data_IF_588495675845
#
_entry.id   IF_588495675845
#
_cell.length_a   1.000
_cell.length_b   1.000
_cell.length_c   1.000
_cell.angle_alpha   90.00
_cell.angle_beta   90.00
_cell.angle_gamma   90.00
#
_symmetry.space_group_name_H-M   'P 1'
#
loop_
_entity.id
_entity.type
_entity.pdbx_description
1 polymer ?
#
# COMPACT_ATOMS: atom_id res chain seq x y z
N UNK A 1 -26.25 -12.16 63.84
CA UNK A 1 -24.74 -11.48 63.66
C UNK A 1 -23.61 -12.77 62.74
N UNK A 2 -23.18 -12.68 61.89
CA UNK A 2 -22.49 -12.58 61.18
C UNK A 2 -23.01 -12.97 59.70
N UNK A 3 -22.76 -11.77 58.90
CA UNK A 3 -22.36 -12.12 57.03
C UNK A 3 -21.85 -13.18 56.61
N UNK A 4 -21.96 -13.49 55.64
CA UNK A 4 -21.22 -13.68 54.36
C UNK A 4 -21.72 -14.34 53.23
N UNK A 5 -22.65 -14.23 52.41
CA UNK A 5 -23.02 -14.71 50.92
C UNK A 5 -23.54 -13.32 49.82
N UNK A 6 -22.18 -12.77 49.66
CA UNK A 6 -22.17 -11.89 48.78
C UNK A 6 -20.75 -11.64 48.03
N UNK A 7 -20.46 -12.99 47.35
CA UNK A 7 -19.45 -12.83 46.41
C UNK A 7 -20.07 -13.59 45.28
N UNK A 8 -20.62 -13.27 44.47
CA UNK A 8 -20.71 -14.34 42.99
C UNK A 8 -21.46 -13.23 41.99
N UNK A 9 -21.32 -11.89 41.71
CA UNK A 9 -22.01 -10.87 40.39
C UNK A 9 -21.37 -10.27 40.59
N UNK A 10 -19.84 -10.04 41.00
CA UNK A 10 -18.94 -9.17 39.96
C UNK A 10 -17.29 -9.50 39.37
N UNK A 11 -17.94 -10.30 38.49
CA UNK A 11 -17.05 -10.53 37.14
C UNK A 11 -17.89 -10.97 36.07
N UNK A 12 -18.51 -10.10 36.03
CA UNK A 12 -19.15 -10.01 34.20
C UNK A 12 -19.14 -8.62 33.82
N UNK A 13 -18.27 -7.84 34.14
CA UNK A 13 -18.23 -6.27 33.86
C UNK A 13 -16.64 -6.16 33.51
N UNK A 14 -16.36 -5.53 32.85
CA UNK A 14 -14.39 -5.62 32.37
C UNK A 14 -14.38 -6.42 31.72
N UNK A 15 -14.72 -7.22 30.55
CA UNK A 15 -14.08 -7.35 29.06
C UNK A 15 -15.40 -7.22 27.68
N UNK A 16 -14.93 -6.23 27.40
CA UNK A 16 -15.86 -4.99 26.74
C UNK A 16 -14.88 -4.32 26.28
N UNK A 17 -13.58 -4.38 26.58
CA UNK A 17 -12.85 -2.83 26.31
C UNK A 17 -13.00 -3.05 25.04
N UNK A 18 -13.54 -2.21 24.11
CA UNK A 18 -13.50 -2.11 23.28
C UNK A 18 -12.44 -1.97 22.47
N UNK A 19 -11.52 -2.93 21.46
CA UNK A 19 -10.75 -2.79 20.59
C UNK A 19 -11.12 -2.17 19.45
N UNK A 20 -11.12 -0.73 19.72
CA UNK A 20 -11.03 0.73 18.52
C UNK A 20 -9.49 0.60 18.87
N UNK A 21 -9.23 -0.70 17.80
CA UNK A 21 -8.30 -0.83 17.29
C UNK A 21 -7.94 0.47 16.69
N UNK A 22 -7.48 1.87 16.40
CA UNK A 22 -6.47 2.91 16.18
C UNK A 22 -6.21 2.09 14.79
N UNK A 23 -7.14 2.44 13.68
CA UNK A 23 -6.21 2.30 12.40
C UNK A 23 -5.02 3.03 11.98
N UNK A 24 -3.76 2.76 12.34
CA UNK A 24 -2.80 3.82 12.55
C UNK A 24 -3.00 3.88 10.48
N UNK A 25 -2.46 6.03 10.31
CA UNK A 25 -2.41 6.12 9.33
C UNK A 25 -0.68 4.97 8.86
N UNK A 26 -0.92 4.95 7.42
CA UNK A 26 0.71 4.23 6.65
C UNK A 26 1.44 5.26 6.75
N UNK A 27 2.93 4.94 7.47
CA UNK A 27 3.87 5.54 7.18
C UNK A 27 4.44 5.09 5.57
N UNK A 28 4.72 6.14 5.12
CA UNK A 28 4.99 5.76 3.77
C UNK A 28 6.14 7.22 3.35
N UNK A 29 7.24 6.43 3.47
CA UNK A 29 8.88 6.86 2.99
C UNK A 29 8.59 6.89 1.46
N UNK A 30 9.29 7.39 0.56
CA UNK A 30 10.04 7.76 -0.88
C UNK A 30 11.48 8.33 -0.45
N UNK A 31 12.22 6.30 -0.74
CA UNK A 31 13.59 6.65 -0.19
C UNK A 31 14.37 6.91 -1.92
N UNK A 32 15.09 7.45 -2.14
CA UNK A 32 15.99 7.54 -3.96
C UNK A 32 16.96 7.32 -3.67
N UNK A 33 17.70 6.23 -4.37
CA UNK A 33 19.10 6.13 -4.58
C UNK A 33 19.49 6.37 -5.61
N UNK A 34 20.63 7.02 -5.64
CA UNK A 34 21.55 7.58 -7.01
C UNK A 34 22.83 7.08 -7.22
N UNK A 35 22.84 6.75 -8.88
CA UNK A 35 24.43 6.15 -8.86
C UNK A 35 24.98 6.70 -10.17
N UNK A 36 26.37 7.48 -10.37
CA UNK A 36 26.56 8.34 -10.51
C UNK A 36 26.15 10.05 -10.93
N UNK A 37 26.13 10.34 -10.02
CA UNK A 37 25.33 11.65 -8.95
C UNK A 37 26.36 12.48 -9.82
N UNK A 38 25.78 14.02 -10.09
CA UNK A 38 26.27 14.80 -11.11
C UNK A 38 27.45 14.70 -12.46
N UNK A 39 26.65 13.28 -13.26
CA UNK A 39 27.00 13.25 -14.27
C UNK A 39 25.85 12.81 -14.99
N UNK A 40 26.44 12.85 -17.12
CA UNK A 40 25.31 12.82 -17.67
C UNK A 40 25.07 11.41 -17.77
N UNK A 41 25.13 10.53 -16.67
CA UNK A 41 24.87 9.21 -16.89
C UNK A 41 24.13 9.35 -15.04
N UNK A 42 23.63 9.95 -14.68
CA UNK A 42 22.97 10.11 -13.24
C UNK A 42 21.79 8.93 -13.72
N UNK A 43 21.39 7.97 -12.38
CA UNK A 43 20.61 7.32 -12.57
C UNK A 43 19.80 7.40 -11.30
N UNK A 44 18.22 7.44 -10.79
CA UNK A 44 18.12 7.61 -9.64
C UNK A 44 17.27 6.37 -9.67
N UNK A 45 16.61 5.70 -8.51
CA UNK A 45 15.72 4.18 -8.23
C UNK A 45 15.42 4.90 -7.12
N UNK A 46 14.24 5.11 -7.28
CA UNK A 46 12.81 5.46 -6.56
C UNK A 46 12.07 4.29 -5.58
N UNK A 47 12.25 4.33 -4.34
CA UNK A 47 11.62 3.06 -3.69
C UNK A 47 10.59 3.77 -2.50
N UNK A 48 9.42 2.67 -2.40
CA UNK A 48 8.44 2.84 -1.97
C UNK A 48 8.61 2.22 -0.42
N UNK A 49 8.66 2.91 0.85
CA UNK A 49 8.95 1.70 2.25
C UNK A 49 7.21 2.23 2.50
N UNK A 50 6.77 1.40 3.21
CA UNK A 50 5.70 1.50 3.71
C UNK A 50 5.94 0.50 5.29
N UNK A 51 5.37 1.20 6.06
CA UNK A 51 5.31 0.84 7.60
C UNK A 51 6.94 -0.28 7.73
N UNK A 52 7.97 0.68 6.93
CA UNK A 52 8.97 0.11 7.25
C UNK A 52 9.27 -1.35 6.10
N UNK A 53 8.76 -1.82 5.45
CA UNK A 53 8.86 -2.25 4.56
C UNK A 53 8.99 -2.11 2.88
N UNK A 54 9.85 -2.42 1.85
CA UNK A 54 10.19 -1.97 0.74
C UNK A 54 8.81 -2.44 0.30
N UNK A 55 8.00 -1.98 -1.02
CA UNK A 55 6.79 -2.23 -1.42
C UNK A 55 7.39 -2.87 -2.87
N UNK A 56 6.81 -3.66 -2.99
CA UNK A 56 7.62 -4.94 -4.05
C UNK A 56 7.00 -3.93 -5.62
N UNK A 57 8.12 -4.29 -6.62
CA UNK A 57 7.67 -3.34 -7.92
C UNK A 57 6.23 -4.36 -9.14
N UNK A 58 5.34 -4.24 -8.64
CA UNK A 58 4.07 -5.27 -9.50
C UNK A 58 3.11 -4.22 -9.99
N UNK A 59 3.45 -2.59 -9.06
CA UNK A 59 1.96 -2.05 -10.06
C UNK A 59 2.80 -0.59 -10.36
N UNK A 60 2.06 -0.84 -11.51
CA UNK A 60 2.37 0.93 -12.78
C UNK A 60 2.20 1.96 -10.97
N UNK A 61 0.81 2.21 -10.61
CA UNK A 61 0.57 3.04 -9.70
C UNK A 61 0.34 2.76 -8.26
N UNK A 62 0.93 3.62 -7.21
CA UNK A 62 0.35 3.49 -6.00
C UNK A 62 0.01 4.86 -5.37
N UNK A 63 -0.83 4.47 -4.78
CA UNK A 63 -1.33 5.85 -3.91
C UNK A 63 -2.26 6.43 -2.50
N UNK A 64 -1.65 7.01 -1.97
CA UNK A 64 -2.30 6.91 -0.44
C UNK A 64 -2.55 8.77 0.07
N UNK A 65 -3.33 8.86 0.57
CA UNK A 65 -3.22 10.13 1.37
C UNK A 65 -3.35 10.99 0.17
N UNK A 66 -3.75 10.95 -1.05
CA UNK A 66 -4.13 12.29 -1.81
C UNK A 66 -2.25 12.62 -2.45
N UNK A 67 -1.56 11.86 -2.43
CA UNK A 67 -0.38 11.44 -2.94
C UNK A 67 -0.14 10.70 -3.80
N UNK A 68 0.18 10.38 -5.54
CA UNK A 68 0.41 9.51 -6.12
C UNK A 68 1.54 8.99 -6.43
N UNK A 69 2.12 7.52 -6.57
CA UNK A 69 3.66 7.05 -7.50
C UNK A 69 3.70 6.48 -8.45
N UNK A 70 4.33 7.16 -9.36
CA UNK A 70 4.15 6.42 -10.45
C UNK A 70 5.54 5.41 -11.47
N UNK A 71 5.32 4.00 -11.20
CA UNK A 71 6.29 3.48 -11.64
C UNK A 71 6.96 3.67 -13.02
N UNK A 72 8.00 4.41 -12.77
CA UNK A 72 9.27 4.84 -14.02
C UNK A 72 10.01 4.11 -14.58
N UNK A 73 10.43 3.64 -15.65
CA UNK A 73 11.58 2.93 -16.33
C UNK A 73 12.00 3.95 -17.36
N UNK A 74 13.50 4.49 -17.08
CA UNK A 74 14.25 4.73 -17.43
C UNK A 74 14.75 3.82 -19.20
N UNK A 75 14.72 4.74 -19.93
CA UNK A 75 15.01 4.16 -21.56
C UNK A 75 16.30 3.59 -21.61
N UNK A 76 17.30 5.01 -21.08
CA UNK A 76 18.50 5.06 -21.25
C UNK A 76 19.28 4.60 -20.21
N UNK A 77 20.83 4.99 -20.12
CA UNK A 77 21.57 4.48 -18.88
C UNK A 77 21.33 5.61 -17.57
N UNK A 78 21.00 6.71 -17.86
CA UNK A 78 20.36 7.49 -16.78
C UNK A 78 18.86 7.99 -16.87
N UNK A 79 18.41 8.89 -15.82
CA UNK A 79 16.91 9.30 -15.54
C UNK A 79 16.35 8.28 -14.65
N UNK A 80 15.18 8.09 -14.26
CA UNK A 80 14.43 7.41 -13.51
C UNK A 80 13.93 6.07 -13.34
N UNK A 81 13.88 4.97 -12.64
CA UNK A 81 13.36 4.15 -12.54
C UNK A 81 12.37 3.75 -11.03
N UNK A 82 11.91 2.60 -10.87
CA UNK A 82 11.06 3.14 -9.68
C UNK A 82 10.14 3.86 -9.34
N UNK A 83 9.81 4.09 -8.24
CA UNK A 83 8.62 4.82 -7.78
C UNK A 83 8.94 5.95 -7.64
N UNK A 84 8.04 7.38 -8.28
CA UNK A 84 8.54 8.53 -7.91
C UNK A 84 6.90 9.40 -7.51
N UNK A 85 6.95 10.27 -6.87
CA UNK A 85 5.91 11.08 -6.50
C UNK A 85 5.37 11.68 -7.96
N UNK A 86 4.49 11.75 -7.92
CA UNK A 86 3.54 12.72 -9.12
C UNK A 86 3.32 14.31 -8.37
N UNK A 87 4.08 15.69 -8.84
CA UNK A 87 3.74 16.32 -7.96
C UNK A 87 2.48 17.23 -7.53
N UNK A 88 0.98 16.66 -8.63
CA UNK A 88 -0.13 17.17 -8.54
C UNK A 88 -1.21 15.27 -7.94
N UNK A 89 -1.21 15.31 -7.25
CA UNK A 89 -1.77 14.38 -6.85
C UNK A 89 -3.24 14.57 -6.83
N UNK A 90 -4.16 13.80 -7.09
CA UNK A 90 -5.74 13.52 -7.29
C UNK A 90 -6.42 13.30 -6.20
N UNK A 91 -7.05 13.66 -5.39
CA UNK A 91 -8.33 13.05 -4.59
C UNK A 91 -9.09 11.69 -5.71
N UNK A 92 -9.03 10.71 -4.81
CA UNK A 92 -10.10 10.03 -5.08
C UNK A 92 -11.10 10.24 -5.20
N UNK A 93 -11.72 9.82 -6.39
CA UNK A 93 -13.56 9.82 -6.55
C UNK A 93 -14.02 9.03 -5.36
N UNK A 94 -15.15 9.55 -4.61
CA UNK A 94 -15.77 8.36 -4.01
C UNK A 94 -16.55 7.70 -4.95
N UNK A 95 -16.93 6.54 -4.42
CA UNK A 95 -17.92 5.03 -4.93
C UNK A 95 -19.18 5.92 -4.20
N UNK A 96 -20.34 5.73 -5.16
CA UNK A 96 -21.59 4.95 -4.54
C UNK A 96 -21.49 3.87 -3.29
N UNK A 97 -20.79 3.04 -3.43
CA UNK A 97 -21.11 1.93 -2.53
C UNK A 97 -19.71 2.15 -1.37
N UNK A 98 -20.82 1.29 -0.06
CA UNK A 98 -20.19 1.01 1.10
C UNK A 98 -19.11 0.18 1.51
N UNK A 99 -17.78 0.43 2.07
CA UNK A 99 -17.32 -0.89 2.39
C UNK A 99 -17.58 -2.05 3.51
N UNK A 100 -17.97 -3.16 2.98
CA UNK A 100 -18.31 -4.44 3.52
C UNK A 100 -17.43 -5.03 4.62
N UNK A 101 -17.85 -6.22 4.98
CA UNK A 101 -16.90 -7.11 5.97
C UNK A 101 -16.48 -8.08 4.95
N UNK A 102 -17.23 -8.31 3.89
CA UNK A 102 -16.52 -8.98 2.83
C UNK A 102 -15.21 -8.51 2.75
N UNK A 103 -14.96 -7.10 1.92
CA UNK A 103 -13.79 -6.70 1.38
C UNK A 103 -13.00 -6.75 2.38
N UNK A 104 -13.48 -6.35 4.11
CA UNK A 104 -12.59 -6.45 5.22
C UNK A 104 -11.37 -8.04 5.41
N UNK A 105 -12.98 -8.88 5.28
CA UNK A 105 -12.32 -10.32 4.89
C UNK A 105 -11.13 -10.61 3.92
N UNK A 106 -11.45 -10.16 2.77
CA UNK A 106 -10.67 -10.81 1.54
C UNK A 106 -9.12 -9.76 1.53
N UNK A 107 -9.50 -8.58 2.72
CA UNK A 107 -8.04 -7.75 2.12
C UNK A 107 -8.29 -6.88 1.19
N UNK A 108 -8.69 -6.41 0.52
CA UNK A 108 -8.56 -5.49 -1.06
C UNK A 108 -10.62 -6.09 -1.59
N UNK A 109 -10.14 -4.74 -2.61
CA UNK A 109 -11.73 -4.52 -2.87
C UNK A 109 -11.50 -3.79 -4.35
N UNK A 110 -11.57 -4.47 -5.25
CA UNK A 110 -11.07 -3.92 -6.95
C UNK A 110 -12.22 -2.60 -7.43
N UNK A 111 -11.48 -1.63 -8.42
CA UNK A 111 -11.61 -0.88 -8.47
C UNK A 111 -11.06 0.61 -8.35
N UNK A 112 -11.12 1.48 -8.87
CA UNK A 112 -10.63 2.98 -8.89
C UNK A 112 -11.03 3.84 -8.19
N UNK A 113 -12.60 3.52 -7.60
CA UNK A 113 -13.08 4.26 -6.47
C UNK A 113 -13.25 3.95 -5.06
N UNK A 114 -13.04 4.91 -4.48
CA UNK A 114 -12.96 4.86 -2.86
C UNK A 114 -14.50 4.47 -2.80
N UNK A 115 -14.72 3.21 -1.88
CA UNK A 115 -16.15 2.94 -1.02
C UNK A 115 -15.90 3.95 0.55
N UNK A 116 -17.17 4.17 0.48
CA UNK A 116 -17.02 5.34 2.20
C UNK A 116 -17.51 4.18 3.07
N UNK A 117 -16.39 4.32 3.62
CA UNK A 117 -15.83 4.04 4.96
C UNK A 117 -14.48 3.05 4.86
N UNK A 118 -13.82 3.52 3.68
CA UNK A 118 -12.47 2.74 3.37
C UNK A 118 -11.86 2.64 4.81
N UNK A 119 -10.84 1.72 5.37
CA UNK A 119 -10.27 1.96 6.75
C UNK A 119 -8.87 2.71 5.88
N UNK A 120 -8.19 3.75 6.87
CA UNK A 120 -7.60 4.99 6.42
C UNK A 120 -6.23 4.21 5.84
N UNK A 121 -5.98 2.92 6.32
CA UNK A 121 -4.67 2.49 6.40
C UNK A 121 -4.66 1.21 4.95
N UNK A 122 -5.61 1.66 3.88
CA UNK A 122 -5.53 0.84 2.72
C UNK A 122 -4.98 1.83 1.29
N UNK A 123 -3.71 1.14 0.76
CA UNK A 123 -3.57 1.86 -0.65
C UNK A 123 -4.23 1.39 -2.15
N UNK A 124 -4.36 2.18 -2.89
CA UNK A 124 -4.50 2.28 -3.64
C UNK A 124 -3.72 1.76 -4.50
N UNK A 125 -3.88 0.92 -5.81
CA UNK A 125 -2.78 0.21 -6.55
C UNK A 125 -3.30 -0.42 -8.03
N UNK A 126 -2.48 0.15 -8.84
CA UNK A 126 -3.20 -0.35 -10.59
C UNK A 126 -1.76 -1.15 -11.27
N UNK A 127 -2.22 -1.98 -11.80
CA UNK A 127 -1.41 -2.67 -12.45
C UNK A 127 -1.89 -2.77 -13.85
N UNK A 128 -1.38 -3.61 -14.94
CA UNK A 128 -1.88 -3.72 -16.31
C UNK A 128 -3.49 -4.33 -16.25
N UNK A 129 -3.65 -5.02 -15.32
CA UNK A 129 -4.75 -6.06 -15.38
C UNK A 129 -6.14 -5.49 -14.97
N UNK A 130 -5.94 -4.72 -13.92
CA UNK A 130 -6.50 -3.99 -12.53
C UNK A 130 -6.34 -3.16 -11.97
N UNK A 131 -6.88 -2.86 -10.75
CA UNK A 131 -7.08 -1.57 -9.79
C UNK A 131 -7.41 -1.92 -8.28
N UNK A 132 -7.27 -1.65 -7.43
CA UNK A 132 -8.30 -2.25 -6.27
C UNK A 132 -7.30 -1.24 -4.92
N UNK A 133 -8.50 -0.80 -3.95
CA UNK A 133 -8.10 -0.44 -2.92
C UNK A 133 -7.70 -1.95 -2.30
N UNK A 134 -6.33 -2.15 -0.85
CA UNK A 134 -5.74 -3.28 -0.41
C UNK A 134 -5.28 -2.57 0.94
N UNK A 135 -5.35 -4.19 1.71
CA UNK A 135 -4.82 -3.56 2.96
C UNK A 135 -3.56 -3.87 2.88
N UNK A 136 -2.49 -3.59 3.25
CA UNK A 136 -0.58 -3.29 3.04
C UNK A 136 -0.18 -4.82 3.82
N UNK A 137 -0.87 -5.57 4.75
CA UNK A 137 -0.89 -7.20 5.22
C UNK A 137 -1.37 -7.70 4.04
N UNK A 138 -1.66 -7.64 2.64
CA UNK A 138 -2.74 -8.14 1.77
C UNK A 138 -2.09 -8.01 0.63
N UNK A 139 -0.87 -7.35 0.36
CA UNK A 139 -0.43 -7.03 -1.02
C UNK A 139 -0.11 -8.46 -1.53
N UNK A 140 1.00 -9.08 -0.83
CA UNK A 140 2.04 -10.56 -1.34
C UNK A 140 0.51 -11.27 -1.53
N UNK A 141 -1.06 -11.26 -1.24
CA UNK A 141 -1.59 -12.31 -1.13
C UNK A 141 -2.63 -11.95 -2.53
N UNK A 142 -2.49 -10.66 -2.69
CA UNK A 142 -3.13 -10.00 -4.10
C UNK A 142 -1.92 -9.89 -5.27
N UNK A 143 -0.84 -10.23 -5.45
CA UNK A 143 0.12 -10.06 -5.97
C UNK A 143 0.17 -11.80 -6.71
N UNK A 144 -0.28 -13.13 -5.76
CA UNK A 144 -0.14 -13.87 -5.93
C UNK A 144 -1.54 -14.60 -6.47
N UNK A 145 -3.14 -13.59 -6.39
CA UNK A 145 -4.64 -14.29 -6.23
C UNK A 145 -4.11 -13.45 -8.08
N UNK A 146 -3.90 -12.54 -8.47
CA UNK A 146 -3.95 -12.01 -9.73
C UNK A 146 -3.01 -12.09 -10.58
N UNK A 147 -2.22 -12.70 -9.91
CA UNK A 147 -0.78 -13.05 -10.99
C UNK A 147 -0.25 -12.03 -11.14
N UNK A 148 -0.03 -11.05 -10.67
CA UNK A 148 0.46 -9.55 -11.21
C UNK A 148 1.85 -9.84 -10.95
N UNK A 149 2.19 -9.39 -12.68
CA UNK A 149 3.52 -9.14 -12.88
C UNK A 149 4.80 -8.60 -12.73
N UNK A 150 5.65 -8.58 -11.65
CA UNK A 150 7.26 -7.82 -11.30
C UNK A 150 7.09 -7.08 -12.79
N UNK A 151 7.38 -5.85 -12.45
CA UNK A 151 7.59 -4.98 -13.42
C UNK A 151 9.23 -4.58 -13.34
N UNK A 152 10.13 -5.16 -14.23
CA UNK A 152 11.58 -5.04 -14.39
C UNK A 152 11.71 -3.42 -14.09
N UNK A 153 13.18 -3.56 -13.01
CA UNK A 153 13.39 -1.95 -13.14
C UNK A 153 14.74 -1.83 -14.49
N UNK A 154 14.62 -0.63 -15.21
CA UNK A 154 15.39 -0.26 -16.48
C UNK A 154 16.78 -0.36 -16.02
N UNK A 155 17.64 -1.75 -15.90
CA UNK A 155 19.05 -2.45 -16.09
C UNK A 155 19.52 -3.73 -15.67
N UNK A 156 17.98 -4.52 -15.49
CA UNK A 156 18.57 -6.16 -15.61
C UNK A 156 18.83 -6.80 -16.81
N UNK A 157 19.35 -5.64 -17.91
CA UNK A 157 19.17 -6.50 -19.25
C UNK A 157 20.94 -6.32 -19.63
N UNK A 158 22.28 -5.90 -18.82
CA UNK A 158 23.70 -6.10 -19.06
C UNK A 158 23.77 -7.31 -19.70
N UNK A 159 23.37 -8.36 -19.48
CA UNK A 159 23.44 -10.48 -19.69
C UNK A 159 22.88 -10.32 -20.90
N UNK A 160 22.40 -9.89 -21.96
CA UNK A 160 21.45 -10.43 -22.76
C UNK A 160 21.30 -8.89 -23.84
N UNK A 161 22.63 -8.35 -24.34
CA UNK A 161 23.21 -8.37 -26.01
C UNK A 161 23.94 -8.48 -26.50
N UNK A 162 24.39 -9.20 -27.48
CA UNK A 162 25.10 -10.49 -28.09
C UNK A 162 26.65 -9.40 -28.30
#
# INVERSE_FOLDING_TARGET
MKMKTALFYIMTFLVLSCLTGEQAELDIEHKVRIDQEGTRSESRHGYLIINGKALPDNFSVVAYDGVKYIFSQRQNMWGDDGYFPLQKALAFEPATQVFRNEDLALGWYEGSKVKKGTPVNWLYVEWSGGACFVSIDRIEDLIVQYKIPAIRRSNDNRLFME
#
